data_IF_576511836559
#
_entry.id   IF_576511836559
#
_cell.length_a   1.000
_cell.length_b   1.000
_cell.length_c   1.000
_cell.angle_alpha   90.00
_cell.angle_beta   90.00
_cell.angle_gamma   90.00
#
_symmetry.space_group_name_H-M   'P 1'
#
loop_
_entity.id
_entity.type
_entity.pdbx_description
1 polymer ?
#
# COMPACT_ATOMS: atom_id res chain seq x y z
N UNK A 1 72.29 -8.49 -11.25
CA UNK A 1 71.37 -7.62 -11.18
C UNK A 1 69.92 -8.58 -11.17
N UNK A 2 69.68 -9.04 -10.61
CA UNK A 2 67.96 -9.71 -11.18
C UNK A 2 67.20 -9.38 -9.58
N UNK A 3 66.14 -8.27 -9.74
CA UNK A 3 65.65 -8.15 -8.25
C UNK A 3 64.40 -9.24 -8.37
N UNK A 4 63.80 -10.45 -7.72
CA UNK A 4 62.78 -11.03 -7.64
C UNK A 4 61.61 -9.72 -7.44
N UNK A 5 60.71 -10.54 -8.47
CA UNK A 5 59.20 -9.23 -8.55
C UNK A 5 58.03 -10.17 -7.66
N UNK A 6 58.45 -10.24 -6.20
CA UNK A 6 56.83 -10.89 -5.31
C UNK A 6 55.65 -10.37 -5.67
N UNK A 7 54.66 -11.12 -6.20
CA UNK A 7 53.84 -11.45 -6.80
C UNK A 7 52.86 -11.15 -5.37
N UNK A 8 52.12 -9.91 -4.67
CA UNK A 8 51.39 -10.02 -3.59
C UNK A 8 49.58 -10.69 -4.47
N UNK A 9 49.42 -11.48 -4.30
CA UNK A 9 48.04 -12.12 -4.35
C UNK A 9 46.99 -11.14 -3.47
N UNK A 10 46.39 -10.67 -4.10
CA UNK A 10 44.89 -9.88 -3.23
C UNK A 10 44.02 -10.44 -3.51
N UNK A 11 43.38 -11.23 -2.43
CA UNK A 11 42.12 -11.95 -1.94
C UNK A 11 41.14 -10.79 -1.99
N UNK A 12 40.37 -10.50 -3.46
CA UNK A 12 39.32 -9.36 -3.30
C UNK A 12 38.27 -10.32 -3.11
N UNK A 13 37.77 -10.50 -1.39
CA UNK A 13 36.68 -10.70 -1.11
C UNK A 13 35.32 -9.79 -1.50
N UNK A 14 34.75 -9.80 -2.59
CA UNK A 14 33.70 -8.88 -2.87
C UNK A 14 32.73 -9.92 -2.04
N UNK A 15 32.11 -9.21 -0.78
CA UNK A 15 30.86 -9.21 -0.31
C UNK A 15 29.63 -8.82 -1.13
N UNK A 16 28.99 -9.23 -2.27
CA UNK A 16 27.96 -9.54 -2.31
C UNK A 16 26.68 -9.30 -1.58
N UNK A 17 26.46 -8.38 -0.92
CA UNK A 17 25.27 -8.08 -0.31
C UNK A 17 24.04 -8.18 -1.65
N UNK A 18 23.83 -9.35 -1.79
CA UNK A 18 22.53 -9.13 -2.23
C UNK A 18 21.37 -9.09 -1.64
N UNK A 19 20.49 -7.50 -2.07
CA UNK A 19 19.41 -7.64 -1.74
C UNK A 19 18.08 -8.73 -2.22
N UNK A 20 18.55 -9.75 -2.21
CA UNK A 20 17.52 -11.02 -2.48
C UNK A 20 16.50 -11.20 -1.49
N UNK A 21 16.60 -10.39 -0.03
CA UNK A 21 15.57 -11.03 0.29
C UNK A 21 13.71 -10.29 0.30
N UNK A 22 13.75 -8.94 -0.21
CA UNK A 22 12.65 -7.83 -0.44
C UNK A 22 12.19 -8.56 -2.10
N UNK A 23 12.94 -8.78 -2.53
CA UNK A 23 12.68 -9.38 -4.10
C UNK A 23 12.16 -10.30 -4.16
N UNK A 24 12.17 -11.18 -3.42
CA UNK A 24 11.78 -12.78 -3.28
C UNK A 24 10.54 -12.61 -2.37
N UNK A 25 10.56 -11.80 -1.18
CA UNK A 25 8.96 -11.49 -0.50
C UNK A 25 7.90 -10.68 -1.36
N UNK A 26 8.63 -9.54 -2.38
CA UNK A 26 7.32 -9.04 -3.32
C UNK A 26 7.15 -10.21 -4.28
N UNK A 27 7.54 -11.09 -5.16
CA UNK A 27 7.43 -11.92 -5.91
C UNK A 27 6.49 -13.01 -5.03
N UNK A 28 6.63 -13.53 -4.20
CA UNK A 28 5.58 -14.34 -3.40
C UNK A 28 4.06 -13.95 -3.16
N UNK A 29 3.93 -12.69 -2.92
CA UNK A 29 2.90 -12.03 -2.59
C UNK A 29 1.91 -11.92 -4.28
N UNK A 30 2.98 -11.07 -4.90
CA UNK A 30 2.31 -10.92 -6.40
C UNK A 30 2.14 -12.35 -6.87
N UNK A 31 2.46 -13.93 -7.06
CA UNK A 31 2.62 -15.55 -7.15
C UNK A 31 1.00 -15.16 -6.61
N UNK A 32 0.54 -14.92 -5.34
CA UNK A 32 -1.01 -15.55 -5.13
C UNK A 32 -2.12 -15.22 -5.74
N UNK A 33 -3.01 -16.02 -6.17
CA UNK A 33 -4.16 -16.37 -6.93
C UNK A 33 -5.07 -15.43 -6.13
N UNK A 34 -5.36 -15.16 -4.82
CA UNK A 34 -6.43 -14.33 -4.16
C UNK A 34 -5.52 -13.87 -2.95
N UNK A 35 -5.55 -12.83 -2.38
CA UNK A 35 -5.40 -12.25 -0.92
C UNK A 35 -6.42 -12.30 -0.26
N UNK A 36 -6.07 -12.75 0.66
CA UNK A 36 -7.44 -12.89 1.99
C UNK A 36 -6.79 -11.49 3.13
N UNK A 37 -7.25 -10.90 4.03
CA UNK A 37 -6.68 -10.42 5.09
C UNK A 37 -7.92 -9.57 6.08
N UNK A 38 -7.21 -8.75 6.62
CA UNK A 38 -7.82 -8.71 8.08
C UNK A 38 -7.36 -6.70 8.20
N UNK A 39 -8.06 -5.74 8.41
CA UNK A 39 -7.21 -4.17 8.90
C UNK A 39 -7.22 -4.06 10.36
N UNK A 40 -5.82 -4.41 10.55
CA UNK A 40 -5.83 -3.54 12.39
C UNK A 40 -5.56 -1.76 11.35
N UNK A 41 -5.65 -0.79 12.93
CA UNK A 41 -5.79 0.19 12.83
C UNK A 41 -4.40 0.86 14.05
N UNK A 42 -4.59 1.29 14.73
CA UNK A 42 -3.88 1.88 16.15
C UNK A 42 -4.78 2.36 17.43
N UNK A 43 -6.14 1.73 17.22
CA UNK A 43 -7.32 2.31 18.32
C UNK A 43 -7.09 1.35 19.47
N UNK A 44 -6.46 0.23 19.07
CA UNK A 44 -6.20 -0.59 19.87
C UNK A 44 -4.78 -0.98 21.07
N UNK A 45 -4.01 0.22 20.87
CA UNK A 45 -3.30 0.24 21.48
C UNK A 45 -2.99 -0.08 23.35
N UNK A 46 -4.37 0.48 23.85
CA UNK A 46 -4.79 0.69 24.94
C UNK A 46 -5.32 -0.33 25.23
N UNK A 47 -6.10 -0.95 24.37
CA UNK A 47 -7.18 -2.19 25.16
C UNK A 47 -6.77 -3.37 25.00
N UNK A 48 -5.98 -3.55 23.92
CA UNK A 48 -5.52 -5.10 23.65
C UNK A 48 -4.10 -5.20 23.21
N UNK A 49 -3.62 -6.42 23.33
CA UNK A 49 -2.06 -6.57 23.54
C UNK A 49 -1.71 -7.68 22.13
N UNK A 50 -0.89 -6.79 21.55
CA UNK A 50 -0.97 -7.39 19.86
C UNK A 50 -0.01 -8.25 20.12
N UNK A 51 0.15 -9.28 21.38
CA UNK A 51 0.42 -10.73 20.97
C UNK A 51 -0.58 -11.47 20.89
N UNK A 52 -1.68 -11.24 21.32
CA UNK A 52 -3.07 -11.65 21.33
C UNK A 52 -3.49 -11.62 19.80
N UNK A 53 -3.42 -10.54 19.20
CA UNK A 53 -3.42 -10.11 17.59
C UNK A 53 -2.88 -11.37 16.84
N UNK A 54 -1.34 -11.29 17.10
CA UNK A 54 -0.81 -12.01 16.56
C UNK A 54 -0.78 -13.80 16.61
N UNK A 55 -1.22 -13.92 17.60
CA UNK A 55 -2.02 -15.38 17.76
C UNK A 55 -3.33 -15.44 17.04
N UNK A 56 -4.18 -14.39 16.83
CA UNK A 56 -5.35 -14.54 15.94
C UNK A 56 -4.96 -14.55 14.48
N UNK A 57 -4.02 -13.75 14.30
CA UNK A 57 -3.57 -14.03 12.81
C UNK A 57 -2.83 -15.21 12.34
N UNK A 58 -2.36 -15.85 13.37
CA UNK A 58 -1.48 -17.63 13.18
C UNK A 58 -2.69 -18.13 13.18
N UNK A 59 -3.57 -18.42 13.98
CA UNK A 59 -4.81 -19.15 13.86
C UNK A 59 -5.84 -19.45 12.22
N UNK A 60 -5.12 -18.42 11.70
CA UNK A 60 -5.91 -18.69 10.16
C UNK A 60 -5.59 -19.46 9.62
N UNK A 61 -6.52 -19.84 8.53
CA UNK A 61 -6.26 -21.08 7.65
C UNK A 61 -4.91 -21.11 6.60
N UNK A 62 -4.71 -19.37 6.12
CA UNK A 62 -3.87 -18.87 5.31
C UNK A 62 -3.35 -17.91 6.01
N UNK A 63 -1.87 -17.45 5.63
CA UNK A 63 -1.15 -16.13 6.23
C UNK A 63 -2.00 -15.32 4.94
N UNK A 64 -2.06 -14.41 5.69
CA UNK A 64 -3.38 -13.19 5.42
C UNK A 64 -2.16 -12.03 4.99
N UNK A 65 -2.96 -11.03 4.34
CA UNK A 65 -2.26 -9.64 4.43
C UNK A 65 -3.24 -8.88 5.28
N UNK A 66 -1.96 -8.16 6.81
CA UNK A 66 -2.80 -7.10 7.41
C UNK A 66 -2.49 -6.19 6.83
N UNK A 67 -3.99 -5.30 6.76
CA UNK A 67 -3.95 -3.78 6.09
C UNK A 67 -3.22 -3.21 7.50
N UNK A 68 -2.44 -2.41 7.77
CA UNK A 68 -2.09 -1.66 8.81
C UNK A 68 -2.69 0.28 8.29
N UNK A 69 -3.98 0.70 9.12
CA UNK A 69 -4.07 2.07 9.20
C UNK A 69 -2.89 2.72 9.91
N UNK A 70 -2.36 3.47 9.30
CA UNK A 70 -1.30 4.48 10.20
C UNK A 70 -1.95 5.76 10.71
N UNK A 71 -2.25 5.99 11.86
CA UNK A 71 -2.57 7.08 12.20
C UNK A 71 -1.47 8.73 12.14
N UNK A 72 -2.15 9.67 11.84
CA UNK A 72 -1.44 10.43 11.57
C UNK A 72 -0.20 11.09 12.42
N UNK A 73 -0.65 10.82 13.56
CA UNK A 73 -0.33 11.28 15.00
C UNK A 73 1.11 10.44 15.47
N UNK A 74 1.26 9.71 15.03
CA UNK A 74 2.09 8.73 15.37
C UNK A 74 3.26 8.17 13.83
N UNK A 75 4.28 8.54 13.98
CA UNK A 75 5.88 8.85 13.27
C UNK A 75 5.42 7.71 12.96
N UNK A 76 5.87 6.87 11.91
CA UNK A 76 6.24 6.35 10.51
C UNK A 76 7.29 4.85 11.45
N UNK A 77 8.35 5.52 12.42
CA UNK A 77 9.23 4.74 12.68
C UNK A 77 8.86 4.33 14.41
N UNK A 78 7.98 4.90 14.88
CA UNK A 78 7.34 4.35 15.98
C UNK A 78 6.20 3.28 16.03
N UNK A 79 6.31 2.80 14.58
CA UNK A 79 5.42 1.37 14.02
C UNK A 79 6.26 0.71 13.48
N UNK A 80 7.55 0.41 13.91
CA UNK A 80 8.61 -0.49 13.36
C UNK A 80 8.37 -1.55 14.37
N UNK A 81 8.22 -1.64 15.49
CA UNK A 81 7.89 -2.63 16.59
C UNK A 81 6.66 -3.72 16.10
N UNK A 82 5.37 -2.65 15.87
CA UNK A 82 4.27 -3.28 15.29
C UNK A 82 4.64 -4.24 14.06
N UNK A 83 5.14 -3.91 12.72
CA UNK A 83 4.87 -3.73 11.72
C UNK A 83 6.26 -5.35 11.20
N UNK A 84 7.09 -5.39 12.32
CA UNK A 84 8.03 -6.09 12.63
C UNK A 84 7.63 -7.54 13.18
N UNK A 85 6.76 -7.71 14.06
CA UNK A 85 6.03 -8.75 14.76
C UNK A 85 4.97 -8.86 14.05
N UNK A 86 3.99 -7.96 13.22
CA UNK A 86 2.93 -8.52 12.41
C UNK A 86 3.75 -9.60 10.76
N UNK A 87 4.63 -8.55 10.50
CA UNK A 87 5.03 -9.19 8.85
C UNK A 87 5.71 -10.59 9.58
N UNK A 88 5.88 -11.56 10.72
CA UNK A 88 6.52 -12.60 11.00
C UNK A 88 5.36 -13.50 10.67
N UNK A 89 3.87 -13.15 10.89
CA UNK A 89 2.70 -13.75 10.84
C UNK A 89 1.44 -14.02 9.48
N UNK A 90 1.62 -12.61 8.64
CA UNK A 90 1.44 -12.33 7.86
C UNK A 90 2.04 -11.22 6.62
N UNK A 91 1.36 -11.37 5.33
CA UNK A 91 2.30 -10.53 4.57
C UNK A 91 1.58 -8.88 5.23
N UNK A 92 2.20 -7.53 5.10
CA UNK A 92 1.72 -6.35 5.34
C UNK A 92 1.52 -5.40 3.97
N UNK A 93 0.16 -5.08 4.25
CA UNK A 93 -0.11 -3.43 3.43
C UNK A 93 -0.36 -2.44 4.16
N UNK A 94 0.64 -1.53 4.28
CA UNK A 94 1.01 -0.22 4.59
C UNK A 94 -0.36 0.68 4.13
N UNK A 95 -1.06 1.46 4.94
CA UNK A 95 -1.84 2.50 4.66
C UNK A 95 -1.15 3.50 5.49
N UNK A 96 -0.01 4.37 4.61
CA UNK A 96 0.66 5.49 5.77
C UNK A 96 -0.59 6.75 5.66
N UNK A 97 -1.17 6.67 5.20
CA UNK A 97 -2.37 7.85 5.24
C UNK A 97 -3.91 7.34 5.09
N UNK A 98 -4.70 8.12 5.86
CA UNK A 98 -5.95 7.67 5.88
C UNK A 98 -7.19 8.61 5.09
N UNK A 99 -8.23 8.34 4.25
CA UNK A 99 -8.80 9.14 3.56
C UNK A 99 -9.23 10.71 4.91
N UNK A 100 -9.75 10.22 5.64
CA UNK A 100 -10.06 11.20 6.77
C UNK A 100 -9.47 12.00 7.30
N UNK A 101 -7.82 11.67 6.98
CA UNK A 101 -6.61 12.73 7.26
C UNK A 101 -5.89 13.09 5.98
N UNK A 102 -6.31 12.87 4.75
CA UNK A 102 -5.83 13.39 3.71
C UNK A 102 -5.80 14.95 3.94
N UNK A 103 -6.96 15.49 4.41
CA UNK A 103 -6.50 17.34 4.33
C UNK A 103 -5.68 17.96 5.06
N UNK A 104 -5.29 17.14 6.00
CA UNK A 104 -4.50 17.41 7.43
C UNK A 104 -3.02 17.76 6.56
N UNK A 105 -2.71 17.19 5.42
CA UNK A 105 -1.22 17.19 4.57
C UNK A 105 -1.90 18.31 3.54
N UNK A 106 -1.33 19.54 3.57
CA UNK A 106 -1.81 20.41 3.09
C UNK A 106 -1.29 20.61 2.08
N UNK A 107 -0.26 19.84 1.49
CA UNK A 107 0.26 20.09 0.51
C UNK A 107 0.59 18.84 -0.52
N UNK A 108 1.01 18.82 -1.85
CA UNK A 108 1.48 17.51 -2.29
C UNK A 108 2.92 16.85 -2.10
N UNK A 109 3.77 18.00 -1.41
CA UNK A 109 4.86 17.46 -0.59
C UNK A 109 5.12 17.29 1.22
N UNK A 110 3.77 17.11 1.69
CA UNK A 110 3.74 16.92 2.99
C UNK A 110 2.95 15.47 2.47
N UNK A 111 2.14 15.55 1.95
CA UNK A 111 1.56 13.83 1.49
C UNK A 111 2.91 13.26 1.07
N UNK A 112 3.65 13.44 0.42
CA UNK A 112 4.72 12.65 -0.36
C UNK A 112 5.73 12.59 1.05
N UNK A 113 6.03 13.14 1.72
CA UNK A 113 7.15 13.16 2.89
C UNK A 113 6.37 11.92 3.94
N UNK A 114 5.03 11.74 4.07
CA UNK A 114 4.95 10.69 5.23
C UNK A 114 4.94 9.55 4.50
N UNK A 115 5.24 9.28 2.67
CA UNK A 115 5.30 7.82 2.62
C UNK A 115 6.49 7.90 2.05
N UNK A 116 7.53 8.63 2.35
CA UNK A 116 8.72 8.87 2.16
C UNK A 116 9.89 7.98 4.00
N UNK A 117 9.01 8.81 4.43
CA UNK A 117 9.39 8.61 5.96
C UNK A 117 8.73 7.02 6.67
N UNK A 118 7.59 6.68 6.32
CA UNK A 118 7.12 5.10 5.97
C UNK A 118 8.37 4.27 5.17
N UNK A 119 8.72 4.52 3.84
CA UNK A 119 9.90 3.39 3.16
C UNK A 119 10.81 3.34 3.84
N UNK A 120 11.16 4.72 4.49
CA UNK A 120 12.42 4.64 4.93
C UNK A 120 12.47 4.35 6.37
N UNK A 121 11.13 3.58 7.24
CA UNK A 121 11.33 2.90 8.55
C UNK A 121 11.17 1.43 8.39
N UNK A 122 9.50 0.85 7.47
CA UNK A 122 9.26 0.17 7.24
C UNK A 122 9.39 -0.60 5.81
N UNK A 123 10.16 -0.47 5.14
CA UNK A 123 10.38 -1.15 4.05
C UNK A 123 10.44 -2.14 3.99
N UNK A 124 11.06 -2.48 5.20
CA UNK A 124 11.22 -4.03 5.62
C UNK A 124 10.79 -5.08 6.00
N UNK A 125 9.37 -5.12 5.80
CA UNK A 125 8.24 -5.24 6.93
C UNK A 125 6.78 -5.28 5.75
N UNK A 126 6.82 -3.70 4.78
CA UNK A 126 6.01 -3.97 4.24
C UNK A 126 5.89 -4.57 2.15
N UNK A 127 5.25 -5.37 1.98
CA UNK A 127 4.88 -6.17 0.91
C UNK A 127 4.08 -4.88 -0.13
N UNK A 128 3.13 -4.13 0.72
CA UNK A 128 2.17 -3.33 -0.31
C UNK A 128 1.73 -2.60 -0.17
N UNK A 129 2.05 -1.24 -0.69
CA UNK A 129 2.01 0.41 -0.29
C UNK A 129 1.09 0.52 -0.79
N UNK A 130 -0.34 1.10 -0.06
CA UNK A 130 -1.65 1.60 -0.39
C UNK A 130 -1.65 3.17 -0.71
N UNK A 131 -1.27 3.60 -1.70
CA UNK A 131 -0.93 4.87 -1.80
C UNK A 131 -1.93 6.05 -2.14
N UNK A 132 -3.48 5.44 -1.92
CA UNK A 132 -4.56 6.16 -1.88
C UNK A 132 -5.87 5.00 -1.28
N UNK A 133 -6.21 5.51 0.02
CA UNK A 133 -7.54 5.51 0.35
C UNK A 133 -8.64 5.82 0.18
N UNK A 134 -9.84 5.85 -0.54
CA UNK A 134 -10.93 6.44 -0.64
C UNK A 134 -11.01 7.62 -1.66
N UNK A 135 -10.09 7.78 -2.32
CA UNK A 135 -9.56 8.87 -2.81
C UNK A 135 -10.48 9.67 -3.46
N UNK A 136 -11.52 8.97 -3.93
CA UNK A 136 -13.08 9.10 -4.37
C UNK A 136 -14.06 9.97 -3.56
N UNK A 137 -13.81 10.10 -2.52
CA UNK A 137 -14.77 10.50 -1.67
C UNK A 137 -14.45 11.86 -0.76
N UNK A 138 -14.68 12.62 -2.18
CA UNK A 138 -14.53 14.14 -1.70
C UNK A 138 -15.12 14.74 -0.95
N UNK A 139 -16.25 14.13 0.03
CA UNK A 139 -16.91 14.95 1.43
C UNK A 139 -15.98 14.80 2.66
N UNK A 140 -15.56 13.40 2.61
CA UNK A 140 -14.93 12.85 3.48
C UNK A 140 -13.39 14.11 3.98
N UNK A 141 -13.00 13.63 2.87
CA UNK A 141 -11.71 14.10 2.58
C UNK A 141 -11.69 15.76 2.27
N UNK A 142 -12.93 16.06 1.86
CA UNK A 142 -12.57 17.85 2.01
C UNK A 142 -11.71 18.71 0.85
N UNK A 143 -11.30 17.98 -0.32
CA UNK A 143 -10.52 18.56 -1.26
C UNK A 143 -10.81 18.16 -2.78
N UNK A 144 -10.47 18.83 -3.47
CA UNK A 144 -10.76 19.05 -4.84
C UNK A 144 -10.48 17.51 -5.63
N UNK A 145 -11.09 16.85 -6.16
CA UNK A 145 -10.46 15.32 -7.21
C UNK A 145 -8.73 15.86 -7.58
N UNK A 146 -8.93 16.96 -8.55
CA UNK A 146 -6.91 17.46 -9.22
C UNK A 146 -6.08 17.10 -7.83
N UNK A 147 -6.39 17.91 -7.04
CA UNK A 147 -5.67 18.10 -5.74
C UNK A 147 -4.97 16.66 -4.64
N UNK A 148 -6.59 15.79 -4.92
CA UNK A 148 -6.13 14.44 -4.19
C UNK A 148 -5.18 13.90 -5.13
N UNK A 149 -5.18 13.73 -6.44
CA UNK A 149 -4.96 12.62 -7.46
C UNK A 149 -3.16 13.05 -7.35
N UNK A 150 -2.90 14.63 -7.42
CA UNK A 150 -1.66 15.15 -7.41
C UNK A 150 -0.92 14.31 -6.22
N UNK A 151 -1.26 14.34 -4.94
CA UNK A 151 -1.16 13.92 -3.89
C UNK A 151 -0.82 12.55 -3.76
N UNK A 152 -1.91 11.60 -4.27
CA UNK A 152 -1.46 10.14 -4.66
C UNK A 152 -0.22 9.94 -5.69
N UNK A 153 -0.48 10.38 -6.61
CA UNK A 153 0.47 10.48 -7.57
C UNK A 153 2.03 10.85 -7.48
N UNK A 154 2.04 11.61 -6.54
CA UNK A 154 3.34 11.76 -5.74
C UNK A 154 4.07 10.31 -4.87
N UNK A 155 3.12 10.19 -4.22
CA UNK A 155 3.30 8.68 -3.52
C UNK A 155 3.56 7.71 -4.31
N UNK A 156 2.62 7.39 -5.73
CA UNK A 156 3.00 6.54 -6.38
C UNK A 156 4.24 6.43 -6.99
N UNK A 157 4.96 7.64 -7.90
CA UNK A 157 6.20 7.98 -8.29
C UNK A 157 6.97 7.66 -6.96
N UNK A 158 7.39 7.99 -6.26
CA UNK A 158 7.88 7.57 -5.15
C UNK A 158 8.25 6.25 -4.81
N UNK A 159 7.12 5.65 -4.39
CA UNK A 159 7.16 4.30 -3.94
C UNK A 159 7.58 3.45 -5.31
N UNK A 160 7.05 3.04 -6.86
CA UNK A 160 7.56 3.28 -7.91
C UNK A 160 8.64 2.91 -7.98
N UNK A 161 9.41 4.68 -7.74
CA UNK A 161 11.26 4.66 -7.97
C UNK A 161 11.93 3.62 -7.20
N UNK A 162 11.23 3.02 -5.90
CA UNK A 162 12.19 2.33 -5.58
C UNK A 162 11.72 1.03 -5.33
N UNK A 163 10.99 0.77 -6.96
CA UNK A 163 10.37 -0.76 -7.09
C UNK A 163 9.26 -1.47 -5.97
N UNK A 164 8.80 -1.22 -5.60
CA UNK A 164 7.81 -0.88 -4.31
C UNK A 164 6.60 -1.48 -5.32
N UNK A 165 5.55 -2.53 -4.47
CA UNK A 165 4.55 -3.03 -4.70
C UNK A 165 3.62 -1.57 -4.18
N UNK A 166 2.41 -1.05 -4.92
CA UNK A 166 1.40 -0.17 -4.96
C UNK A 166 0.00 -0.41 -5.19
N UNK A 167 -0.40 -0.07 -4.49
CA UNK A 167 -2.12 -0.72 -4.58
C UNK A 167 -3.17 0.38 -4.04
N UNK A 168 -4.01 1.04 -5.07
CA UNK A 168 -5.18 2.02 -4.76
C UNK A 168 -6.31 1.52 -4.14
N UNK A 169 -7.04 2.48 -3.47
CA UNK A 169 -8.28 1.95 -2.79
C UNK A 169 -9.59 2.55 -3.24
N UNK A 170 -10.13 3.12 -4.07
CA UNK A 170 -11.28 3.50 -4.20
C UNK A 170 -12.57 3.09 -3.05
N UNK A 171 -13.56 3.98 -3.33
CA UNK A 171 -14.53 3.63 -2.20
C UNK A 171 -15.75 3.50 -3.79
N UNK A 172 -16.33 2.39 -3.33
CA UNK A 172 -17.71 1.97 -4.15
C UNK A 172 -19.00 2.73 -3.92
N UNK A 173 -19.81 3.32 -4.21
CA UNK A 173 -20.32 4.24 -4.32
C UNK A 173 -22.07 3.58 -5.48
N UNK A 174 -23.19 3.46 -4.54
CA UNK A 174 -24.62 2.69 -5.46
C UNK A 174 -24.27 3.69 -6.79
N UNK A 175 -24.98 3.09 -7.73
CA UNK A 175 -25.75 4.27 -8.65
C UNK A 175 -26.35 5.56 -7.95
N UNK A 176 -26.19 6.96 -8.52
CA UNK A 176 -27.45 7.65 -7.93
C UNK A 176 -26.42 8.23 -6.80
N UNK A 177 -26.09 7.40 -6.02
CA UNK A 177 -25.67 8.68 -4.52
C UNK A 177 -24.57 9.64 -4.92
N UNK A 178 -24.23 9.39 -5.96
CA UNK A 178 -22.45 10.10 -5.89
C UNK A 178 -23.21 10.98 -7.44
N UNK A 179 -22.47 11.99 -7.92
CA UNK A 179 -21.97 12.91 -8.76
C UNK A 179 -21.27 12.39 -9.88
N UNK A 180 -20.47 11.23 -9.74
CA UNK A 180 -19.55 10.83 -10.64
C UNK A 180 -19.49 9.11 -10.21
N UNK A 181 -19.71 8.32 -10.96
CA UNK A 181 -19.38 6.53 -10.08
C UNK A 181 -17.89 6.95 -9.94
N UNK A 182 -17.84 5.81 -8.97
CA UNK A 182 -16.23 4.91 -8.73
C UNK A 182 -15.34 5.01 -10.45
N UNK A 183 -16.09 4.60 -11.44
CA UNK A 183 -15.48 4.22 -12.36
C UNK A 183 -14.70 5.14 -13.37
N UNK A 184 -15.95 5.85 -13.36
CA UNK A 184 -16.13 7.42 -13.74
C UNK A 184 -14.91 8.10 -13.72
N UNK A 185 -14.86 8.44 -12.35
CA UNK A 185 -13.85 9.21 -11.42
C UNK A 185 -12.19 9.06 -11.70
N UNK A 186 -12.48 7.72 -11.57
CA UNK A 186 -10.58 6.45 -11.78
C UNK A 186 -10.36 7.29 -13.16
N UNK A 187 -11.49 6.73 -14.20
CA UNK A 187 -11.52 7.11 -15.68
C UNK A 187 -11.25 8.57 -15.80
N UNK A 188 -11.43 9.61 -15.32
CA UNK A 188 -11.22 10.72 -15.50
C UNK A 188 -9.90 11.35 -14.81
N UNK A 189 -9.71 11.10 -13.58
CA UNK A 189 -8.90 11.82 -12.89
C UNK A 189 -7.44 10.57 -12.74
N UNK A 190 -6.93 9.56 -12.33
CA UNK A 190 -5.79 8.97 -12.81
C UNK A 190 -5.28 8.81 -13.91
N UNK A 191 -3.75 9.15 -13.71
CA UNK A 191 -2.95 9.36 -14.63
C UNK A 191 -2.72 8.07 -15.35
N UNK A 192 -2.88 8.08 -17.05
CA UNK A 192 -2.43 6.95 -17.61
C UNK A 192 -1.49 6.03 -17.18
N UNK A 193 -0.05 6.55 -16.68
CA UNK A 193 0.80 5.93 -16.47
C UNK A 193 0.95 5.18 -14.54
N UNK A 194 0.09 5.95 -14.34
CA UNK A 194 -0.75 4.99 -12.90
C UNK A 194 -1.45 4.19 -13.52
N UNK A 195 -2.27 4.06 -14.31
CA UNK A 195 -3.32 3.01 -14.45
C UNK A 195 -2.48 2.00 -14.92
N UNK A 196 -1.48 1.91 -15.51
CA UNK A 196 -0.88 0.95 -16.01
C UNK A 196 0.60 -0.03 -15.08
N UNK A 197 0.94 1.29 -14.16
CA UNK A 197 1.79 0.54 -13.21
C UNK A 197 1.53 0.44 -12.14
N UNK A 198 0.08 0.65 -11.92
CA UNK A 198 -0.19 0.16 -10.06
C UNK A 198 -0.35 -1.47 -10.09
N UNK A 199 -0.04 -2.15 -9.20
CA UNK A 199 -0.54 -3.34 -8.79
C UNK A 199 -1.36 -3.96 -8.72
N UNK A 200 -2.05 -3.50 -8.04
CA UNK A 200 -3.13 -3.51 -7.64
C UNK A 200 -3.98 -2.59 -7.30
N UNK A 201 -5.75 -3.41 -7.30
CA UNK A 201 -6.67 -1.75 -7.47
C UNK A 201 -7.62 -2.54 -6.31
N UNK A 202 -7.73 -2.18 -5.16
CA UNK A 202 -9.12 -2.38 -4.43
C UNK A 202 -10.20 -1.61 -4.41
N UNK A 203 -11.11 -2.64 -3.45
CA UNK A 203 -12.54 -1.73 -3.60
C UNK A 203 -12.36 -1.19 -2.09
N UNK A 204 -13.02 -0.33 -1.62
CA UNK A 204 -13.66 -0.27 -0.36
C UNK A 204 -14.84 0.24 -0.60
N UNK A 205 -15.92 -1.02 0.26
CA UNK A 205 -17.25 -0.87 0.15
C UNK A 205 -18.17 -1.55 1.26
N UNK A 206 -19.07 -1.04 2.21
CA UNK A 206 -19.74 -1.27 3.15
C UNK A 206 -20.68 -1.04 2.70
N UNK A 207 -21.77 -2.64 3.28
CA UNK A 207 -23.33 -2.31 2.73
C UNK A 207 -24.28 -1.57 3.48
N UNK A 208 -23.50 -1.24 4.62
CA UNK A 208 -24.53 -1.00 4.96
C UNK A 208 -24.64 1.23 5.43
N UNK A 209 -23.19 1.75 4.73
CA UNK A 209 -23.68 2.64 4.20
C UNK A 209 -24.17 3.09 2.84
N UNK A 210 -24.56 1.78 2.04
CA UNK A 210 -24.89 2.05 0.67
C UNK A 210 -26.46 1.34 0.54
N UNK A 211 -27.22 1.51 1.94
CA UNK A 211 -28.81 1.38 1.80
C UNK A 211 -28.73 -0.69 1.84
N UNK A 212 -28.01 -1.44 1.93
CA UNK A 212 -28.23 -2.47 1.49
C UNK A 212 -27.60 -2.35 -0.18
N UNK A 213 -27.56 -1.68 -0.63
CA UNK A 213 -27.10 -2.08 -2.19
C UNK A 213 -25.73 -2.79 -2.47
N UNK A 214 -26.24 -3.95 -3.22
CA UNK A 214 -25.26 -4.69 -3.49
C UNK A 214 -25.07 -4.78 -4.97
N UNK A 215 -24.04 -4.33 -5.16
CA UNK A 215 -23.12 -4.32 -6.93
C UNK A 215 -22.86 -5.80 -7.27
N UNK A 216 -23.40 -5.95 -8.99
CA UNK A 216 -23.22 -7.12 -9.84
C UNK A 216 -21.26 -6.48 -9.52
N UNK A 217 -20.51 -7.28 -8.54
CA UNK A 217 -18.99 -7.42 -8.44
C UNK A 217 -18.45 -7.88 -9.95
N UNK A 218 -18.70 -8.79 -10.14
CA UNK A 218 -18.57 -9.27 -11.58
C UNK A 218 -18.15 -8.66 -12.76
N UNK A 219 -19.51 -7.50 -12.65
CA UNK A 219 -19.59 -6.26 -13.65
C UNK A 219 -18.28 -5.30 -13.53
N UNK A 220 -18.41 -5.10 -11.93
CA UNK A 220 -17.21 -3.88 -11.70
C UNK A 220 -16.36 -4.19 -11.44
N UNK A 221 -15.93 -5.32 -11.55
CA UNK A 221 -14.45 -5.82 -11.76
C UNK A 221 -14.15 -5.96 -12.71
N UNK A 222 -14.88 -6.51 -14.05
CA UNK A 222 -14.82 -6.24 -15.85
C UNK A 222 -14.52 -5.10 -15.90
N UNK A 223 -15.30 -3.83 -15.13
CA UNK A 223 -14.91 -2.72 -15.95
C UNK A 223 -13.27 -2.32 -15.68
N UNK A 224 -12.99 -2.05 -14.11
CA UNK A 224 -11.96 -1.95 -13.62
C UNK A 224 -10.46 -2.67 -14.03
N UNK A 225 -11.06 -3.83 -14.60
CA UNK A 225 -9.62 -4.13 -15.83
C UNK A 225 -9.67 -3.98 -16.73
N UNK A 226 -10.64 -3.65 -17.57
CA UNK A 226 -10.55 -2.69 -18.68
C UNK A 226 -9.84 -1.14 -18.56
N UNK A 227 -9.88 -0.60 -17.22
CA UNK A 227 -9.04 0.43 -16.83
C UNK A 227 -7.16 0.43 -16.57
N UNK A 228 -7.24 -0.73 -15.74
CA UNK A 228 -6.29 -1.18 -15.20
C UNK A 228 -5.34 -2.12 -15.98
N UNK A 229 -5.13 -1.88 -17.05
CA UNK A 229 -3.85 -3.11 -17.71
C UNK A 229 -3.11 -3.33 -17.19
N UNK A 230 -2.95 -4.50 -16.18
CA UNK A 230 -2.18 -4.86 -15.49
C UNK A 230 -1.01 -5.32 -17.05
N UNK A 231 -0.20 -5.31 -17.71
CA UNK A 231 1.22 -5.96 -18.69
C UNK A 231 0.97 -7.28 -17.99
N UNK A 232 0.10 -8.16 -18.10
CA UNK A 232 0.37 -9.81 -17.69
C UNK A 232 1.46 -9.94 -18.10
#
# INVERSE_FOLDING_TARGET
MLKYLKSSFYLFIFYFFFNFSSNLLATEIKSQEKLYGITIDDSWYDDEKIENIIEGIKNLPVKPVVRIVMSKDIKPKDYVSLFRKVHKAAYIMAQPIDSFEMNTYKNVESYRKRFEDSYKYLKDYVDIWEIGNEVNGEEWIKESPKFTVKKIYSAYKLIKSKNGITALTPYYFPPEENKISMENWLEKYIPKDMKSGLDYVFISYYEDDNDNFQPKWKDVFTILKKYFQTLS
#
